data_IF_988937287811
#
_entry.id   IF_988937287811
#
_cell.length_a   1.000
_cell.length_b   1.000
_cell.length_c   1.000
_cell.angle_alpha   90.00
_cell.angle_beta   90.00
_cell.angle_gamma   90.00
#
_symmetry.space_group_name_H-M   'P 1'
#
loop_
_entity.id
_entity.type
_entity.pdbx_description
1 polymer ?
#
# COMPACT_ATOMS: atom_id res chain seq x y z
N UNK A 1 -26.29 -33.19 -13.71
CA UNK A 1 -25.92 -32.07 -14.11
C UNK A 1 -26.56 -31.34 -12.70
N UNK A 2 -25.48 -31.21 -11.64
CA UNK A 2 -25.70 -30.59 -10.71
C UNK A 2 -25.82 -28.97 -11.05
N UNK A 3 -26.22 -27.84 -10.41
CA UNK A 3 -26.53 -26.73 -10.79
C UNK A 3 -25.28 -26.13 -9.76
N UNK A 4 -23.66 -25.48 -10.45
CA UNK A 4 -22.97 -24.95 -9.21
C UNK A 4 -23.21 -23.41 -9.05
N UNK A 5 -23.81 -23.45 -8.01
CA UNK A 5 -24.46 -21.92 -7.75
C UNK A 5 -23.14 -21.30 -7.72
N UNK A 6 -23.35 -19.69 -8.64
CA UNK A 6 -22.17 -18.51 -8.66
C UNK A 6 -21.43 -18.20 -7.44
N UNK A 7 -22.34 -18.52 -6.32
CA UNK A 7 -22.02 -17.71 -4.90
C UNK A 7 -20.50 -18.37 -4.12
N UNK A 8 -19.79 -19.66 -4.68
CA UNK A 8 -18.73 -20.41 -3.79
C UNK A 8 -17.69 -19.51 -4.16
N UNK A 9 -17.39 -19.29 -5.12
CA UNK A 9 -16.14 -18.08 -6.06
C UNK A 9 -15.83 -16.89 -5.33
N UNK A 10 -16.69 -16.57 -4.19
CA UNK A 10 -16.34 -14.90 -3.31
C UNK A 10 -16.42 -15.21 -1.72
N UNK A 11 -15.16 -16.12 -1.59
CA UNK A 11 -14.30 -16.07 -0.57
C UNK A 11 -13.27 -15.16 -0.47
N UNK A 12 -13.70 -13.92 -1.47
CA UNK A 12 -12.77 -12.64 -1.47
C UNK A 12 -13.92 -11.75 -0.38
N UNK A 13 -13.76 -11.99 0.96
CA UNK A 13 -13.65 -10.59 1.46
C UNK A 13 -12.89 -9.25 1.27
N UNK A 14 -13.44 -8.50 0.11
CA UNK A 14 -12.94 -7.67 -0.25
C UNK A 14 -12.92 -6.22 1.49
N UNK A 15 -11.66 -5.67 1.49
CA UNK A 15 -11.88 -4.95 2.67
C UNK A 15 -13.22 -4.04 2.56
N UNK A 16 -13.69 -3.93 1.32
CA UNK A 16 -14.76 -3.12 1.31
C UNK A 16 -16.01 -3.36 1.79
N UNK A 17 -16.08 -4.63 1.86
CA UNK A 17 -17.28 -5.40 2.62
C UNK A 17 -17.41 -5.70 4.15
N UNK A 18 -15.93 -5.21 4.49
CA UNK A 18 -15.24 -5.03 6.38
C UNK A 18 -15.97 -3.52 6.47
N UNK A 19 -15.21 -2.76 6.13
CA UNK A 19 -15.73 -1.12 6.05
C UNK A 19 -16.68 -1.08 6.17
N UNK A 20 -18.03 -1.19 5.99
CA UNK A 20 -19.35 -1.01 6.09
C UNK A 20 -19.77 -1.41 7.64
N UNK A 21 -19.09 -2.15 8.25
CA UNK A 21 -19.62 -3.18 10.18
C UNK A 21 -18.49 -1.88 10.79
N UNK A 22 -18.92 -1.55 12.06
CA UNK A 22 -18.16 -1.30 12.89
C UNK A 22 -17.09 -2.01 13.34
N UNK A 23 -15.65 -1.30 12.61
CA UNK A 23 -14.40 -2.04 12.54
C UNK A 23 -13.85 -1.62 13.73
N UNK A 24 -13.07 -2.93 14.31
CA UNK A 24 -12.33 -2.53 15.44
C UNK A 24 -10.76 -2.33 15.04
N UNK A 25 -9.89 -1.58 15.96
CA UNK A 25 -8.68 -1.46 15.06
C UNK A 25 -7.81 -2.26 14.85
N UNK A 26 -7.73 -3.99 14.51
CA UNK A 26 -7.41 -4.92 14.04
C UNK A 26 -7.49 -4.70 12.41
N UNK A 27 -8.90 -4.17 12.08
CA UNK A 27 -9.42 -4.25 10.92
C UNK A 27 -8.47 -3.19 9.58
N UNK A 28 -7.74 -2.25 10.41
CA UNK A 28 -7.53 -1.11 10.02
C UNK A 28 -5.83 -1.69 9.45
N UNK A 29 -5.48 -2.80 10.52
CA UNK A 29 -3.67 -3.29 10.08
C UNK A 29 -3.87 -3.56 8.99
N UNK A 30 -4.36 -4.43 8.64
CA UNK A 30 -4.54 -5.44 7.56
C UNK A 30 -5.08 -4.75 6.31
N UNK A 31 -5.28 -3.88 6.57
CA UNK A 31 -5.64 -2.54 5.49
C UNK A 31 -4.29 -2.26 4.97
N UNK A 32 -3.94 -1.45 5.90
CA UNK A 32 -2.37 -0.68 5.68
C UNK A 32 -1.19 -1.43 5.55
N UNK A 33 -1.31 -2.24 5.85
CA UNK A 33 0.16 -3.84 5.63
C UNK A 33 -0.17 -4.11 4.04
N UNK A 34 -1.47 -4.44 3.48
CA UNK A 34 -2.36 -4.29 2.44
C UNK A 34 -1.32 -3.29 1.33
N UNK A 35 -1.08 -2.10 1.82
CA UNK A 35 -1.60 -0.78 1.04
C UNK A 35 0.11 0.22 1.34
N UNK A 36 0.75 -0.68 2.01
CA UNK A 36 2.45 -0.35 2.57
C UNK A 36 3.13 0.61 1.09
N UNK A 37 3.47 1.14 1.93
CA UNK A 37 4.35 2.57 0.80
C UNK A 37 4.93 1.27 -0.48
N UNK A 38 5.56 0.94 0.14
CA UNK A 38 6.55 -0.31 -0.77
C UNK A 38 5.58 -0.65 -2.16
N UNK A 39 4.63 -1.50 -2.01
CA UNK A 39 3.86 -1.47 -2.80
C UNK A 39 3.68 -1.04 -4.17
N UNK A 40 3.06 0.12 -3.67
CA UNK A 40 2.79 1.59 -3.91
C UNK A 40 3.80 2.02 -5.26
N UNK A 41 5.02 2.00 -4.21
CA UNK A 41 6.47 2.11 -5.21
C UNK A 41 6.83 1.32 -6.22
N UNK A 42 6.63 -0.05 -5.68
CA UNK A 42 6.77 -0.70 -6.80
C UNK A 42 5.85 -0.92 -8.21
N UNK A 43 4.75 -1.08 -7.60
CA UNK A 43 3.51 -0.21 -9.06
C UNK A 43 4.21 0.50 -10.03
N UNK A 44 4.70 1.87 -9.38
CA UNK A 44 4.53 3.08 -9.65
C UNK A 44 6.13 2.78 -10.56
N UNK A 45 7.00 2.44 -9.79
CA UNK A 45 8.01 1.93 -10.40
C UNK A 45 8.05 1.08 -12.00
N UNK A 46 7.70 0.47 -11.68
CA UNK A 46 6.83 -0.64 -13.74
C UNK A 46 6.50 0.06 -14.29
N UNK A 47 5.58 1.00 -13.81
CA UNK A 47 4.50 1.83 -14.77
C UNK A 47 5.25 3.07 -15.30
N UNK A 48 6.54 3.61 -14.46
CA UNK A 48 7.75 4.60 -15.32
C UNK A 48 8.73 3.38 -16.14
N UNK A 49 8.83 2.23 -15.95
CA UNK A 49 9.65 1.44 -16.72
C UNK A 49 8.99 1.42 -18.28
N UNK A 50 7.44 0.92 -18.10
CA UNK A 50 6.83 0.64 -19.30
C UNK A 50 6.42 1.49 -20.08
N UNK A 51 6.68 3.12 -19.45
CA UNK A 51 6.57 4.14 -19.98
C UNK A 51 7.34 4.66 -21.12
N UNK A 52 8.79 4.03 -20.39
CA UNK A 52 10.11 4.37 -20.70
C UNK A 52 10.55 3.26 -21.91
N UNK A 53 9.92 2.12 -21.83
CA UNK A 53 9.95 1.00 -22.98
C UNK A 53 8.73 1.48 -24.32
N UNK A 54 7.81 2.06 -24.05
CA UNK A 54 6.79 2.84 -25.23
C UNK A 54 7.50 3.93 -25.52
N UNK A 55 8.49 4.19 -25.25
CA UNK A 55 8.84 5.99 -25.78
C UNK A 55 9.73 5.87 -26.98
N UNK A 56 9.14 6.29 -27.88
CA UNK A 56 9.96 6.74 -28.99
C UNK A 56 11.19 6.31 -29.68
N UNK A 57 12.20 6.98 -28.61
CA UNK A 57 13.38 6.80 -28.30
C UNK A 57 14.41 6.06 -27.66
N UNK A 58 13.39 4.60 -27.05
CA UNK A 58 13.95 3.75 -26.26
C UNK A 58 13.99 2.71 -27.53
N UNK A 59 15.57 2.25 -27.75
CA UNK A 59 16.09 0.44 -27.78
C UNK A 59 15.82 -0.78 -27.55
N UNK A 60 15.07 -0.31 -26.27
CA UNK A 60 14.40 -1.54 -25.62
C UNK A 60 12.95 -2.58 -26.48
N UNK A 61 12.25 -1.44 -27.11
CA UNK A 61 11.10 -2.74 -27.51
C UNK A 61 11.53 -3.26 -28.94
N UNK A 62 12.46 -2.21 -29.65
CA UNK A 62 13.56 -2.64 -30.56
C UNK A 62 14.43 -4.21 -30.56
N UNK A 63 15.18 -4.05 -29.33
CA UNK A 63 15.59 -5.23 -28.96
C UNK A 63 14.76 -6.71 -29.20
N UNK A 64 14.18 -6.25 -27.73
CA UNK A 64 12.62 -7.17 -27.99
C UNK A 64 11.92 -7.76 -29.46
N UNK A 65 11.22 -7.15 -30.57
CA UNK A 65 11.34 -7.83 -31.33
C UNK A 65 12.63 -7.92 -32.08
N UNK A 66 13.75 -7.34 -32.38
CA UNK A 66 14.35 -7.89 -32.95
C UNK A 66 14.87 -9.46 -32.25
N UNK A 67 14.75 -9.91 -31.29
CA UNK A 67 14.90 -11.27 -30.52
C UNK A 67 14.03 -12.09 -30.92
N UNK A 68 12.69 -11.27 -30.54
CA UNK A 68 11.44 -12.98 -31.11
C UNK A 68 11.95 -12.81 -32.66
N UNK A 69 11.98 -12.17 -33.47
CA UNK A 69 12.34 -12.46 -34.79
C UNK A 69 13.48 -13.90 -35.37
N UNK A 70 14.59 -13.00 -34.26
CA UNK A 70 15.58 -14.43 -34.47
C UNK A 70 15.51 -15.38 -33.46
N UNK A 71 14.11 -15.79 -32.55
CA UNK A 71 13.64 -16.65 -31.99
C UNK A 71 15.05 -16.81 -30.49
N UNK A 72 15.37 -15.97 -30.21
CA UNK A 72 16.02 -15.49 -29.01
C UNK A 72 15.60 -16.37 -27.88
N UNK A 73 15.90 -17.39 -26.93
CA UNK A 73 14.96 -17.20 -25.30
C UNK A 73 15.39 -16.09 -24.69
N UNK A 74 14.05 -15.66 -23.94
CA UNK A 74 13.38 -15.28 -22.58
C UNK A 74 15.21 -14.64 -21.96
N UNK A 75 15.99 -15.44 -21.82
CA UNK A 75 17.35 -15.40 -20.77
C UNK A 75 18.17 -14.37 -21.67
N UNK A 76 18.69 -14.60 -22.68
CA UNK A 76 19.01 -14.22 -23.80
C UNK A 76 18.54 -12.45 -24.24
N UNK A 77 16.83 -12.51 -24.37
CA UNK A 77 16.86 -11.32 -24.63
C UNK A 77 16.62 -10.23 -23.15
N UNK A 78 16.82 -10.61 -21.77
CA UNK A 78 16.86 -10.30 -20.99
C UNK A 78 18.83 -9.41 -20.69
N UNK A 79 19.79 -10.66 -20.74
CA UNK A 79 20.78 -9.73 -20.89
C UNK A 79 20.84 -8.54 -21.90
N UNK A 80 20.37 -8.71 -23.37
CA UNK A 80 20.42 -7.89 -24.41
C UNK A 80 19.86 -5.96 -23.72
N UNK A 81 18.88 -6.56 -22.89
CA UNK A 81 18.09 -5.24 -22.43
C UNK A 81 18.44 -4.64 -20.65
N UNK A 82 18.94 -5.58 -19.90
CA UNK A 82 19.18 -5.17 -18.72
C UNK A 82 20.48 -3.79 -18.86
N UNK A 83 21.71 -3.60 -19.78
CA UNK A 83 22.93 -2.30 -19.73
C UNK A 83 21.77 -1.18 -19.75
N UNK A 84 20.71 -1.58 -20.76
CA UNK A 84 19.68 0.14 -20.85
C UNK A 84 18.73 -0.05 -19.56
N UNK A 85 18.74 -0.50 -18.87
CA UNK A 85 17.94 -0.29 -17.32
C UNK A 85 18.71 0.30 -16.62
N UNK A 86 18.83 2.02 -16.73
CA UNK A 86 19.14 2.97 -15.92
C UNK A 86 18.33 3.37 -14.53
N UNK A 87 17.51 3.03 -14.44
CA UNK A 87 16.58 2.95 -13.35
C UNK A 87 16.92 2.47 -12.19
N UNK A 88 17.39 3.10 -10.84
CA UNK A 88 17.30 2.79 -9.52
C UNK A 88 15.81 1.94 -9.10
N UNK A 89 15.75 0.63 -8.89
CA UNK A 89 14.34 0.05 -8.26
C UNK A 89 14.61 -0.24 -6.89
N UNK A 90 13.24 0.59 -6.40
CA UNK A 90 12.64 -0.05 -5.06
C UNK A 90 12.83 -1.38 -4.83
N UNK A 91 13.33 -1.79 -3.51
CA UNK A 91 13.38 -2.92 -3.25
C UNK A 91 14.29 -3.84 -4.06
N UNK A 92 13.56 -5.45 -4.12
CA UNK A 92 13.97 -6.33 -4.79
C UNK A 92 13.16 -7.17 -5.98
N UNK A 93 12.54 -5.42 -7.00
CA UNK A 93 11.61 -5.92 -7.82
C UNK A 93 13.26 -6.34 -9.20
N UNK A 94 12.18 -7.20 -9.99
CA UNK A 94 13.08 -7.28 -11.36
C UNK A 94 12.37 -7.03 -12.63
N UNK A 95 12.48 -5.81 -13.09
CA UNK A 95 11.67 -5.26 -13.69
C UNK A 95 11.59 -5.68 -15.40
N UNK A 96 12.53 -6.96 -15.33
CA UNK A 96 12.35 -7.68 -16.95
C UNK A 96 11.29 -8.67 -16.74
N UNK A 97 11.58 -9.39 -15.51
CA UNK A 97 10.65 -11.07 -15.34
C UNK A 97 9.50 -10.14 -15.11
N UNK A 98 8.88 -9.01 -13.63
CA UNK A 98 7.64 -8.62 -13.56
C UNK A 98 6.93 -7.97 -14.81
N UNK A 99 7.73 -7.06 -15.55
CA UNK A 99 6.85 -6.39 -16.78
C UNK A 99 6.83 -8.17 -17.87
N UNK A 100 7.58 -8.47 -18.01
CA UNK A 100 7.51 -9.36 -19.09
C UNK A 100 7.29 -10.51 -19.25
N UNK A 101 7.12 -11.08 -18.18
CA UNK A 101 6.81 -13.02 -18.03
C UNK A 101 5.95 -13.30 -18.32
N UNK A 102 4.37 -12.54 -17.93
CA UNK A 102 3.35 -12.58 -18.29
C UNK A 102 2.77 -12.04 -19.33
N UNK A 103 3.77 -11.62 -20.47
CA UNK A 103 3.52 -10.85 -21.63
C UNK A 103 3.15 -11.99 -22.29
N UNK A 104 2.11 -12.41 -23.00
CA UNK A 104 2.40 -13.40 -24.15
C UNK A 104 2.46 -12.63 -25.21
N UNK A 105 4.09 -12.96 -25.52
CA UNK A 105 4.64 -12.02 -26.65
C UNK A 105 4.35 -13.03 -27.94
N UNK A 106 4.21 -12.12 -28.93
CA UNK A 106 3.89 -12.78 -30.11
C UNK A 106 5.03 -13.41 -31.22
N UNK A 107 4.44 -14.81 -31.66
CA UNK A 107 5.26 -15.27 -32.32
C UNK A 107 5.53 -14.88 -33.70
N UNK A 108 6.87 -15.12 -33.89
CA UNK A 108 7.63 -14.41 -35.13
C UNK A 108 7.16 -15.12 -36.71
N UNK A 109 6.14 -15.92 -36.35
CA UNK A 109 5.71 -16.25 -37.54
C UNK A 109 4.55 -15.47 -38.45
N UNK A 110 5.60 -14.84 -39.54
CA UNK A 110 4.61 -14.10 -40.02
C UNK A 110 4.42 -12.46 -40.14
N UNK A 111 5.87 -11.95 -39.18
CA UNK A 111 5.81 -10.68 -38.72
C UNK A 111 7.06 -10.13 -39.16
N UNK A 112 6.55 -8.99 -39.46
CA UNK A 112 8.37 -8.20 -39.93
C UNK A 112 8.44 -7.58 -38.63
N UNK A 113 9.38 -6.96 -38.66
CA UNK A 113 10.31 -5.96 -37.49
C UNK A 113 9.41 -5.38 -36.99
N UNK A 114 9.02 -3.98 -38.29
CA UNK A 114 8.02 -3.21 -37.93
C UNK A 114 6.64 -3.66 -37.14
N UNK A 115 5.81 -4.49 -37.51
CA UNK A 115 4.45 -5.39 -36.84
C UNK A 115 5.20 -5.93 -35.54
N UNK A 116 6.19 -6.77 -35.68
CA UNK A 116 6.43 -7.05 -33.93
C UNK A 116 6.79 -5.79 -33.26
N UNK A 117 7.16 -4.81 -33.49
CA UNK A 117 7.83 -3.66 -32.52
C UNK A 117 6.01 -2.75 -31.95
N UNK A 118 5.47 -3.18 -33.29
CA UNK A 118 4.14 -2.46 -33.10
C UNK A 118 3.20 -3.67 -31.92
N UNK A 119 2.97 -4.74 -32.34
CA UNK A 119 2.19 -5.82 -31.03
C UNK A 119 3.02 -5.53 -29.76
N UNK A 120 4.46 -5.81 -29.94
CA UNK A 120 4.80 -5.92 -28.46
C UNK A 120 4.66 -4.44 -27.38
N UNK A 121 4.54 -2.95 -28.35
CA UNK A 121 4.22 -2.13 -27.76
C UNK A 121 2.41 -1.91 -26.99
N UNK A 122 1.96 -2.56 -28.11
CA UNK A 122 0.24 -2.76 -28.06
C UNK A 122 0.21 -3.69 -26.63
N UNK A 123 0.84 -4.77 -26.67
CA UNK A 123 0.66 -5.91 -25.02
C UNK A 123 1.05 -4.91 -23.68
N UNK A 124 2.59 -3.81 -24.20
CA UNK A 124 2.73 -3.11 -23.10
C UNK A 124 2.22 -1.96 -23.09
N UNK A 125 1.15 -1.57 -23.94
CA UNK A 125 -0.01 -0.87 -23.48
C UNK A 125 -1.06 -1.28 -23.08
N UNK A 126 -1.35 -2.40 -22.96
CA UNK A 126 -2.16 -2.95 -22.50
C UNK A 126 -2.40 -3.22 -20.97
N UNK A 127 -0.91 -3.59 -20.64
CA UNK A 127 -0.56 -4.01 -19.10
C UNK A 127 -0.30 -2.91 -18.89
N UNK A 128 0.09 -1.27 -19.37
CA UNK A 128 0.55 0.01 -18.55
C UNK A 128 -1.29 0.63 -18.31
N UNK A 129 -1.87 0.23 -18.93
CA UNK A 129 -3.44 1.01 -18.43
C UNK A 129 -3.83 0.03 -16.95
N UNK A 130 -4.08 -1.40 -17.34
CA UNK A 130 -4.48 -2.00 -16.18
C UNK A 130 -3.32 -1.70 -15.14
N UNK A 131 -2.07 -1.82 -15.07
CA UNK A 131 -1.44 -1.10 -13.95
C UNK A 131 -1.75 0.20 -13.49
N UNK A 132 -1.62 1.55 -14.35
CA UNK A 132 -2.27 2.52 -14.23
C UNK A 132 -3.51 2.69 -13.16
N UNK A 133 -4.64 1.65 -13.56
CA UNK A 133 -6.06 1.45 -13.02
C UNK A 133 -5.69 1.01 -11.62
N UNK A 134 -5.13 0.06 -11.61
CA UNK A 134 -5.01 -0.81 -10.15
C UNK A 134 -4.23 0.24 -9.31
N UNK A 135 -2.88 0.73 -9.66
CA UNK A 135 -2.19 2.17 -9.12
C UNK A 135 -2.59 3.19 -8.54
N UNK A 136 -3.98 3.85 -9.80
CA UNK A 136 -4.88 4.60 -8.76
C UNK A 136 -5.55 4.14 -7.94
N UNK A 137 -6.26 2.77 -7.86
CA UNK A 137 -7.00 2.82 -7.07
C UNK A 137 -5.91 2.27 -5.75
N UNK A 138 -5.30 1.87 -5.72
CA UNK A 138 -3.71 1.82 -4.20
C UNK A 138 -3.51 3.19 -3.77
N UNK A 139 -3.35 4.25 -4.71
CA UNK A 139 -3.12 5.93 -4.54
C UNK A 139 -4.72 6.15 -3.37
N UNK A 140 -5.34 5.76 -3.99
CA UNK A 140 -6.89 6.48 -3.77
C UNK A 140 -7.56 6.05 -2.41
N UNK A 141 -7.40 4.67 -2.13
CA UNK A 141 -6.94 3.86 -0.58
C UNK A 141 -6.26 4.43 0.00
N UNK A 142 -4.81 4.61 0.02
CA UNK A 142 -3.63 4.97 0.92
C UNK A 142 -4.43 6.39 1.28
N UNK A 143 -4.53 7.44 0.32
CA UNK A 143 -5.07 8.79 1.25
C UNK A 143 -6.19 8.74 1.56
N UNK A 144 -7.19 7.67 1.08
CA UNK A 144 -8.46 7.40 2.30
C UNK A 144 -7.92 7.06 3.73
N UNK A 145 -7.25 6.19 3.98
CA UNK A 145 -6.94 5.64 5.16
C UNK A 145 -6.28 6.71 5.87
N UNK A 146 -5.04 6.90 5.23
CA UNK A 146 -4.35 8.27 5.77
C UNK A 146 -5.51 9.41 6.38
N UNK A 147 -6.66 10.10 5.50
CA UNK A 147 -7.77 10.64 6.14
C UNK A 147 -8.07 10.25 7.27
N UNK A 148 -8.44 8.80 7.33
CA UNK A 148 -9.58 8.24 8.36
C UNK A 148 -8.65 8.04 9.32
N UNK A 149 -6.85 7.58 9.05
CA UNK A 149 -5.98 7.93 10.88
C UNK A 149 -5.99 9.22 11.03
N UNK A 150 -6.12 10.47 10.65
CA UNK A 150 -5.83 11.85 10.26
C UNK A 150 -7.31 12.14 11.51
N UNK A 151 -8.22 11.51 11.15
CA UNK A 151 -10.00 12.26 11.98
C UNK A 151 -9.63 11.28 12.96
N UNK A 152 -9.14 10.17 13.23
CA UNK A 152 -9.06 9.34 14.45
C UNK A 152 -8.10 9.97 15.75
N UNK A 153 -7.16 10.61 14.76
CA UNK A 153 -6.07 11.51 15.73
C UNK A 153 -6.55 12.49 16.47
N UNK A 154 -7.11 13.18 15.56
CA UNK A 154 -7.43 14.30 15.62
C UNK A 154 -8.72 14.25 16.97
N UNK A 155 -9.57 13.22 16.82
CA UNK A 155 -10.89 12.89 17.84
C UNK A 155 -9.65 12.31 18.83
N UNK A 156 -8.51 11.53 19.16
CA UNK A 156 -8.77 11.16 20.31
C UNK A 156 -7.43 12.97 20.99
N UNK A 157 -7.65 13.80 20.33
CA UNK A 157 -6.87 14.84 20.93
C UNK A 157 -7.94 15.53 21.08
N UNK A 158 -8.64 15.40 20.73
CA UNK A 158 -9.99 16.53 21.35
C UNK A 158 -10.54 15.66 22.21
N UNK A 159 -10.66 14.60 22.64
CA UNK A 159 -11.42 14.15 23.99
C UNK A 159 -9.86 14.16 25.04
N UNK A 160 -8.93 14.30 24.85
CA UNK A 160 -7.86 13.84 25.68
C UNK A 160 -8.02 15.52 26.07
N UNK A 161 -8.32 17.01 25.52
CA UNK A 161 -8.72 18.36 26.35
C UNK A 161 -9.88 17.98 26.44
N UNK A 162 -10.93 17.42 26.55
CA UNK A 162 -12.41 17.24 27.20
C UNK A 162 -12.03 16.52 28.55
N UNK A 163 -11.62 15.40 28.67
CA UNK A 163 -10.63 14.70 30.15
C UNK A 163 -10.04 15.89 30.52
N UNK A 164 -9.53 16.76 30.75
CA UNK A 164 -7.85 17.30 31.41
C UNK A 164 -9.04 18.70 31.54
N UNK A 165 -10.04 19.40 30.70
CA UNK A 165 -10.28 20.50 31.08
C UNK A 165 -11.86 20.08 32.27
N UNK A 166 -12.49 18.55 31.70
CA UNK A 166 -13.29 18.37 32.94
C UNK A 166 -13.12 18.41 34.17
N UNK A 167 -11.51 17.28 34.39
CA UNK A 167 -10.81 17.48 35.47
C UNK A 167 -10.84 19.02 36.64
N UNK A 168 -10.36 20.07 35.85
CA UNK A 168 -10.31 21.25 36.35
C UNK A 168 -11.25 22.37 37.05
N UNK A 169 -12.70 21.55 35.69
CA UNK A 169 -13.57 22.00 36.52
C UNK A 169 -14.47 21.64 37.55
N UNK A 170 -14.39 20.28 37.72
CA UNK A 170 -14.47 19.37 38.76
C UNK A 170 -13.50 19.33 39.77
N UNK A 171 -12.50 19.92 40.43
CA UNK A 171 -11.40 20.20 40.75
C UNK A 171 -10.85 18.60 41.37
N UNK A 172 -10.76 17.69 40.77
CA UNK A 172 -10.37 16.21 40.57
C UNK A 172 -9.25 15.76 40.84
N UNK A 173 -8.54 17.13 40.07
CA UNK A 173 -7.23 16.74 40.22
C UNK A 173 -6.32 17.78 39.58
N UNK A 174 -4.98 17.49 40.45
CA UNK A 174 -4.37 19.01 40.22
C UNK A 174 -3.38 18.83 38.99
N UNK A 175 -2.96 17.63 38.56
CA UNK A 175 -2.31 17.05 37.05
C UNK A 175 -2.64 17.09 35.73
N UNK A 176 -2.23 17.79 34.68
CA UNK A 176 -3.29 17.60 33.69
C UNK A 176 -2.52 16.94 32.68
N UNK A 177 -2.62 15.31 33.37
CA UNK A 177 -2.38 13.80 32.99
C UNK A 177 -3.69 12.85 32.84
N UNK A 178 -3.28 12.34 31.89
CA UNK A 178 -4.14 11.20 31.92
C UNK A 178 -3.98 9.88 32.76
N UNK A 179 -4.95 8.90 33.63
CA UNK A 179 -4.46 7.73 33.92
C UNK A 179 -5.12 6.81 32.69
N UNK A 180 -4.25 5.66 32.95
CA UNK A 180 -4.94 4.40 32.27
C UNK A 180 -6.06 4.31 31.89
N UNK A 181 -6.64 4.39 33.04
CA UNK A 181 -8.64 4.15 32.78
C UNK A 181 -9.07 5.44 31.80
N UNK A 182 -8.85 6.69 31.88
CA UNK A 182 -9.34 7.66 30.83
C UNK A 182 -8.30 7.53 29.68
N UNK A 183 -7.15 7.36 29.50
CA UNK A 183 -6.43 6.78 28.23
C UNK A 183 -7.61 5.95 27.30
N UNK A 184 -7.77 5.12 28.28
CA UNK A 184 -8.84 3.66 27.93
C UNK A 184 -9.68 4.32 27.00
N UNK A 185 -10.66 5.09 27.78
CA UNK A 185 -12.19 5.19 27.58
C UNK A 185 -11.91 6.59 25.96
N UNK A 186 -10.49 7.08 25.65
CA UNK A 186 -10.08 7.88 24.71
C UNK A 186 -9.72 7.10 23.85
N UNK A 187 -9.19 5.87 23.54
CA UNK A 187 -8.71 5.32 22.74
C UNK A 187 -9.87 4.56 22.32
N UNK A 188 -10.64 4.43 22.82
CA UNK A 188 -12.20 3.10 22.82
C UNK A 188 -11.91 1.76 22.21
N UNK A 189 -10.70 1.41 22.40
CA UNK A 189 -10.40 -0.10 22.05
C UNK A 189 -10.94 -1.63 22.87
N UNK A 190 -11.43 -2.79 22.24
CA UNK A 190 -11.52 -3.89 23.30
C UNK A 190 -10.12 -4.62 23.07
N UNK A 191 -9.44 -4.21 22.58
CA UNK A 191 -8.22 -5.17 22.10
C UNK A 191 -6.87 -4.46 23.23
N UNK A 192 -7.06 -5.43 24.63
CA UNK A 192 -6.48 -5.20 25.78
C UNK A 192 -4.84 -5.21 25.51
N UNK A 193 -4.68 -6.52 25.20
CA UNK A 193 -3.18 -6.66 24.81
C UNK A 193 -2.51 -5.45 23.89
N UNK A 194 -2.72 -4.88 22.87
CA UNK A 194 -2.33 -4.18 22.08
C UNK A 194 -2.66 -2.65 23.07
N UNK A 195 -4.10 -2.19 23.43
CA UNK A 195 -3.75 -0.91 24.51
C UNK A 195 -3.16 -1.20 25.49
N UNK A 196 -2.33 -2.11 26.03
CA UNK A 196 -1.27 -2.26 27.28
C UNK A 196 0.05 -2.06 26.65
N UNK A 197 0.65 -2.31 25.64
CA UNK A 197 1.29 -2.25 24.78
C UNK A 197 1.43 -0.90 24.40
N UNK A 198 0.60 -0.06 23.88
CA UNK A 198 0.01 1.59 23.59
C UNK A 198 0.70 2.06 24.75
N UNK A 199 0.12 1.87 25.96
CA UNK A 199 -0.13 3.20 27.09
C UNK A 199 1.19 2.32 27.54
N UNK A 200 1.93 1.51 27.63
CA UNK A 200 3.50 1.90 27.91
C UNK A 200 4.41 2.02 27.19
N UNK A 201 4.16 1.92 25.96
CA UNK A 201 4.62 3.18 25.33
C UNK A 201 5.19 4.23 25.20
N UNK A 202 3.56 4.97 25.34
CA UNK A 202 3.60 6.09 25.59
C UNK A 202 4.05 7.12 27.06
N UNK A 203 3.74 5.98 28.51
CA UNK A 203 4.31 6.32 29.68
C UNK A 203 5.94 5.78 29.55
N UNK A 204 6.32 7.01 29.08
CA UNK A 204 8.02 6.38 29.00
C UNK A 204 8.78 6.83 30.29
N UNK A 205 7.68 7.57 31.31
CA UNK A 205 8.31 7.94 32.34
C UNK A 205 7.86 6.90 33.82
N UNK A 206 6.81 5.80 32.80
CA UNK A 206 6.37 5.26 34.02
C UNK A 206 5.75 5.30 34.88
N UNK A 207 5.49 6.44 35.50
CA UNK A 207 4.68 6.90 36.35
C UNK A 207 3.44 6.74 36.56
N UNK A 208 2.98 5.29 35.61
CA UNK A 208 1.34 5.68 35.02
C UNK A 208 0.37 6.63 34.72
N UNK A 209 0.81 7.78 34.39
CA UNK A 209 -0.09 8.89 33.95
C UNK A 209 0.25 9.15 32.29
N UNK A 210 0.04 9.70 31.56
CA UNK A 210 -0.06 10.33 30.19
C UNK A 210 -0.22 11.64 30.38
N UNK A 211 1.03 12.27 30.20
CA UNK A 211 0.91 13.61 29.85
C UNK A 211 0.86 14.45 28.54
N UNK A 212 0.36 15.81 27.96
CA UNK A 212 -0.04 16.10 27.02
C UNK A 212 1.57 15.90 25.62
N UNK A 213 2.59 16.37 26.10
CA UNK A 213 3.91 15.81 25.39
C UNK A 213 4.17 14.50 24.80
N UNK A 214 3.90 13.31 25.98
CA UNK A 214 4.01 12.41 25.62
C UNK A 214 3.01 11.65 24.43
N UNK A 215 1.68 12.42 25.06
CA UNK A 215 0.24 11.78 24.11
C UNK A 215 1.03 11.85 22.58
N UNK A 216 1.02 13.53 22.46
CA UNK A 216 0.98 14.15 21.16
C UNK A 216 1.99 13.16 19.92
N UNK A 217 3.42 13.57 20.66
CA UNK A 217 4.42 13.06 20.34
C UNK A 217 4.64 11.44 19.62
N UNK A 218 3.80 10.93 20.37
CA UNK A 218 3.88 9.41 20.76
C UNK A 218 2.57 9.06 19.80
N UNK A 219 1.46 10.10 19.65
CA UNK A 219 0.62 9.88 18.69
C UNK A 219 0.65 8.70 17.06
N UNK A 220 1.42 9.34 16.39
CA UNK A 220 1.79 9.27 14.77
C UNK A 220 2.22 7.61 14.91
N UNK A 221 3.38 7.19 15.58
CA UNK A 221 4.08 6.06 15.85
C UNK A 221 3.33 5.05 16.10
N UNK A 222 2.14 5.17 17.29
CA UNK A 222 1.15 4.13 17.68
C UNK A 222 0.57 3.73 16.64
N UNK A 223 -0.05 5.27 15.49
CA UNK A 223 -0.95 4.51 14.07
C UNK A 223 0.13 3.48 13.29
N UNK A 224 1.16 3.66 13.45
CA UNK A 224 1.67 2.89 12.43
C UNK A 224 2.34 1.29 12.90
N UNK A 225 2.02 0.92 14.75
CA UNK A 225 1.99 0.17 15.17
C UNK A 225 0.47 -0.64 14.98
N UNK A 226 -0.48 0.00 14.44
CA UNK A 226 -1.71 -0.70 14.44
C UNK A 226 -1.34 -1.72 13.42
#
# INVERSE_FOLDING_TARGET
>A
MKSTNIDDWLCLCTPLSCFQRKQTNEDLKCCYDELNSEKVDVIETQIKFIKRCISQDNKIIQIIADGISRGMDYKALIRSIDPLITMKTAGSINLLDDNFNDLYLPESKGLNTPELVESVKGKLQDKLRIMEKEHKVMVDRNQHLNQIMFDIIENWRNEYFDVITRKVDEKISVNNKLSKKEFKQIINTNNTAWFNLMFNYIDDDGDGLIEWNQFEIQLEEILQML
#
